data_IF_721420918960
#
_entry.id   IF_721420918960
#
_cell.length_a   1.000
_cell.length_b   1.000
_cell.length_c   1.000
_cell.angle_alpha   90.00
_cell.angle_beta   90.00
_cell.angle_gamma   90.00
#
_symmetry.space_group_name_H-M   'P 1'
#
loop_
_entity.id
_entity.type
_entity.pdbx_description
1 polymer ?
#
# COMPACT_ATOMS: atom_id res chain seq x y z
N UNK A 1 -17.02 -7.63 -15.73
CA UNK A 1 -16.04 -6.44 -16.74
C UNK A 1 -16.29 -5.17 -15.70
N UNK A 2 -16.63 -5.77 -14.14
CA UNK A 2 -16.55 -4.87 -12.86
C UNK A 2 -15.26 -4.74 -12.59
N UNK A 3 -14.45 -5.27 -12.54
CA UNK A 3 -12.95 -5.19 -12.05
C UNK A 3 -12.32 -3.73 -12.30
N UNK A 4 -12.41 -3.14 -13.28
CA UNK A 4 -11.82 -1.82 -13.26
C UNK A 4 -12.15 -0.79 -13.19
N UNK A 5 -13.45 -0.44 -12.86
CA UNK A 5 -14.43 0.31 -11.85
C UNK A 5 -14.42 0.60 -10.44
N UNK A 6 -13.90 -0.95 -9.87
CA UNK A 6 -13.57 -0.76 -8.32
C UNK A 6 -12.27 -0.46 -8.27
N UNK A 7 -11.29 -0.86 -9.17
CA UNK A 7 -9.95 -0.44 -9.40
C UNK A 7 -9.82 1.58 -9.44
N UNK A 8 -10.85 1.67 -10.74
CA UNK A 8 -10.53 3.10 -10.73
C UNK A 8 -11.44 3.75 -9.37
N UNK A 9 -12.64 3.58 -8.57
CA UNK A 9 -12.69 4.55 -7.79
C UNK A 9 -11.70 3.86 -6.27
N UNK A 10 -11.52 3.26 -6.25
CA UNK A 10 -10.06 2.80 -5.40
C UNK A 10 -8.86 4.03 -5.32
N UNK A 11 -8.40 4.01 -6.81
CA UNK A 11 -7.53 5.16 -7.13
C UNK A 11 -8.12 6.18 -7.02
N UNK A 12 -9.26 7.20 -7.22
CA UNK A 12 -9.62 8.21 -7.03
C UNK A 12 -9.60 8.03 -5.10
N UNK A 13 -9.80 7.46 -4.58
CA UNK A 13 -10.45 7.44 -3.12
C UNK A 13 -8.62 7.82 -2.29
N UNK A 14 -7.43 7.14 -2.91
CA UNK A 14 -6.11 7.04 -2.67
C UNK A 14 -5.77 8.69 -2.91
N UNK A 15 -6.04 8.92 -4.00
CA UNK A 15 -6.13 10.02 -4.57
C UNK A 15 -6.32 11.29 -3.88
N UNK A 16 -7.81 11.15 -3.55
CA UNK A 16 -8.26 12.32 -2.29
C UNK A 16 -7.51 12.25 -0.71
N UNK A 17 -7.44 10.73 -0.67
CA UNK A 17 -6.93 11.32 0.50
C UNK A 17 -5.46 11.46 1.00
N UNK A 18 -4.55 11.51 -0.23
CA UNK A 18 -3.17 11.82 0.02
C UNK A 18 -3.16 13.76 -0.47
N UNK A 19 -4.49 14.38 -1.22
CA UNK A 19 -4.65 15.37 -1.07
C UNK A 19 -4.66 16.49 -0.01
N UNK A 20 -6.17 15.59 0.68
CA UNK A 20 -6.67 16.38 1.57
C UNK A 20 -5.44 16.01 2.83
N UNK A 21 -4.70 15.12 3.02
CA UNK A 21 -3.42 15.12 4.34
C UNK A 21 -2.38 16.31 3.76
N UNK A 22 -2.51 16.89 2.35
CA UNK A 22 -1.64 18.10 2.08
C UNK A 22 -2.41 19.32 2.37
N UNK A 23 -3.73 19.28 2.65
CA UNK A 23 -4.54 20.76 2.45
C UNK A 23 -4.11 21.40 3.60
N UNK A 24 -3.71 21.16 4.79
CA UNK A 24 -3.25 21.86 5.69
C UNK A 24 -2.01 22.84 5.76
N UNK A 25 -1.33 22.32 5.48
CA UNK A 25 -0.18 22.39 4.45
C UNK A 25 -0.49 23.99 3.35
N UNK A 26 -1.17 23.76 2.19
CA UNK A 26 -1.85 24.70 1.13
C UNK A 26 -2.50 25.89 2.28
N UNK A 27 -3.25 25.77 2.70
CA UNK A 27 -4.15 26.38 3.42
C UNK A 27 -3.10 27.48 4.46
N UNK A 28 -2.22 26.97 4.96
CA UNK A 28 -0.92 27.25 5.80
C UNK A 28 -0.24 28.59 4.71
N UNK A 29 0.24 27.91 4.14
CA UNK A 29 1.04 28.99 2.68
C UNK A 29 0.52 30.27 2.09
N UNK A 30 -0.90 29.86 1.96
CA UNK A 30 -1.83 30.50 1.09
C UNK A 30 -2.09 31.51 2.31
N UNK A 31 -2.50 31.60 3.76
CA UNK A 31 -2.84 32.35 4.71
C UNK A 31 -1.00 33.11 4.87
N UNK A 32 0.12 32.55 4.89
CA UNK A 32 0.91 33.63 4.68
C UNK A 32 1.13 34.27 3.63
N UNK A 33 0.87 34.12 2.35
CA UNK A 33 1.19 34.64 1.26
C UNK A 33 0.01 35.88 1.54
N UNK A 34 -1.12 35.43 1.92
CA UNK A 34 -2.23 36.63 2.11
C UNK A 34 -1.87 37.23 3.21
N UNK A 35 -0.98 37.08 4.03
CA UNK A 35 -0.53 38.19 5.40
C UNK A 35 0.18 38.75 4.89
N UNK A 36 1.64 38.28 4.14
CA UNK A 36 2.28 39.09 3.45
C UNK A 36 1.87 40.02 2.18
N UNK A 37 1.07 39.81 1.61
CA UNK A 37 0.28 40.45 0.32
C UNK A 37 -0.44 41.86 1.30
N UNK A 38 -0.89 41.63 2.11
CA UNK A 38 -1.62 42.44 3.06
C UNK A 38 -0.60 43.85 4.06
N UNK A 39 0.71 42.69 4.09
CA UNK A 39 1.77 43.87 5.14
C UNK A 39 2.39 44.54 3.52
N UNK A 40 2.57 44.00 2.62
CA UNK A 40 2.83 44.48 1.29
C UNK A 40 2.02 45.95 0.90
N UNK A 41 0.91 45.71 0.63
CA UNK A 41 -0.05 46.93 0.84
C UNK A 41 0.20 47.96 1.77
N UNK A 42 0.64 47.57 3.08
CA UNK A 42 0.56 48.81 4.04
C UNK A 42 1.31 49.67 3.42
N UNK A 43 1.24 51.42 2.99
CA UNK A 43 2.36 52.21 2.33
C UNK A 43 3.06 52.44 3.92
N UNK A 44 4.09 52.04 3.87
CA UNK A 44 5.29 52.40 4.04
C UNK A 44 5.48 54.03 4.90
N UNK A 45 4.80 54.37 5.77
CA UNK A 45 5.36 55.29 6.74
C UNK A 45 6.61 55.22 7.28
N UNK A 46 7.72 55.17 6.32
CA UNK A 46 9.04 55.69 6.46
C UNK A 46 9.85 56.52 7.88
N UNK A 47 10.11 56.38 8.78
CA UNK A 47 10.71 57.47 9.56
C UNK A 47 12.41 57.16 9.22
N UNK A 48 12.52 58.23 8.31
CA UNK A 48 14.00 58.11 7.81
C UNK A 48 14.85 58.66 8.98
N UNK A 49 15.88 57.40 8.86
CA UNK A 49 16.89 58.01 9.86
C UNK A 49 17.81 58.19 9.32
N UNK A 50 18.60 59.87 9.47
CA UNK A 50 19.95 60.16 8.50
C UNK A 50 21.47 60.06 9.39
N UNK A 51 21.88 59.27 8.63
CA UNK A 51 23.17 58.93 8.50
C UNK A 51 23.79 60.16 8.05
N UNK A 52 24.96 61.02 9.12
CA UNK A 52 25.41 61.79 8.60
C UNK A 52 27.12 61.88 9.36
N UNK A 53 27.52 62.05 8.13
CA UNK A 53 28.95 61.78 8.04
C UNK A 53 29.17 63.20 8.58
N UNK A 54 30.46 64.14 9.20
CA UNK A 54 31.21 65.54 9.49
C UNK A 54 30.71 66.18 8.27
N UNK A 55 30.61 67.48 9.26
CA UNK A 55 31.45 68.87 9.35
C UNK A 55 30.52 69.44 9.82
N UNK A 56 31.26 70.53 10.88
CA UNK A 56 31.29 71.39 12.10
C UNK A 56 30.40 73.07 11.70
N UNK A 57 29.51 73.25 12.05
CA UNK A 57 28.24 74.83 11.99
C UNK A 57 27.96 74.90 13.39
N UNK A 58 28.78 76.10 13.74
CA UNK A 58 28.67 76.76 14.99
C UNK A 58 27.03 77.50 14.98
N UNK A 59 26.31 77.29 16.07
CA UNK A 59 25.43 77.02 16.25
C UNK A 59 24.73 76.69 18.09
N UNK A 60 24.55 77.20 19.07
CA UNK A 60 24.38 77.26 20.09
C UNK A 60 22.81 78.28 20.03
N UNK A 61 21.63 77.43 20.48
CA UNK A 61 21.60 78.03 21.66
C UNK A 61 21.05 76.93 22.85
N UNK A 62 21.56 77.21 24.10
CA UNK A 62 21.32 76.59 25.28
C UNK A 62 19.71 76.42 25.89
N UNK A 63 19.32 75.33 26.03
CA UNK A 63 18.27 74.63 26.91
C UNK A 63 18.18 73.25 27.32
N UNK A 64 18.54 73.25 28.61
CA UNK A 64 18.44 72.65 30.14
C UNK A 64 18.36 70.89 29.56
N UNK A 65 19.56 70.52 30.20
CA UNK A 65 20.45 70.37 31.38
C UNK A 65 19.73 69.62 32.53
N UNK A 66 19.75 68.19 31.73
CA UNK A 66 19.96 67.33 33.28
C UNK A 66 20.96 66.64 32.28
N UNK A 67 22.37 66.53 32.62
CA UNK A 67 23.32 66.15 32.49
C UNK A 67 23.26 64.88 32.98
N UNK A 68 23.27 63.59 32.22
CA UNK A 68 22.95 62.14 33.35
C UNK A 68 23.97 62.30 34.14
N UNK A 69 23.86 62.34 35.29
CA UNK A 69 24.96 62.55 36.14
C UNK A 69 25.79 61.06 36.13
N UNK A 70 27.38 60.64 36.02
CA UNK A 70 27.84 59.49 35.73
C UNK A 70 26.94 58.54 35.93
N UNK A 71 26.83 58.43 37.32
CA UNK A 71 25.93 57.77 38.00
C UNK A 71 24.51 57.15 37.39
N UNK A 72 23.92 57.49 36.94
CA UNK A 72 22.95 57.52 35.69
C UNK A 72 22.95 56.72 34.11
N UNK A 73 23.94 57.24 33.65
CA UNK A 73 24.27 56.59 32.47
C UNK A 73 24.97 54.87 32.95
N UNK A 74 25.72 54.78 34.37
CA UNK A 74 25.83 53.78 34.66
C UNK A 74 24.92 52.62 35.33
N UNK A 75 23.89 53.29 35.88
CA UNK A 75 22.63 52.73 36.18
C UNK A 75 21.83 52.08 34.97
N UNK A 76 21.85 53.31 33.66
CA UNK A 76 21.23 52.21 32.73
C UNK A 76 22.02 51.35 31.39
N UNK A 77 23.59 50.89 31.72
CA UNK A 77 24.10 50.33 31.28
C UNK A 77 24.50 48.76 32.15
N UNK A 78 24.12 49.17 33.60
CA UNK A 78 23.77 47.95 34.68
C UNK A 78 22.35 47.21 34.03
N UNK A 79 21.28 47.98 34.03
CA UNK A 79 20.36 47.50 33.20
C UNK A 79 20.17 46.55 32.11
N UNK A 80 21.10 47.24 31.09
CA UNK A 80 21.27 46.86 29.62
C UNK A 80 21.81 45.15 29.81
N UNK A 81 22.71 45.37 30.51
CA UNK A 81 23.91 44.46 30.89
C UNK A 81 22.91 43.32 31.46
N UNK A 82 21.81 43.71 32.49
CA UNK A 82 21.01 42.76 33.57
C UNK A 82 20.00 41.97 32.41
N UNK A 83 19.66 42.90 31.14
CA UNK A 83 18.34 42.21 30.16
C UNK A 83 19.29 41.45 29.16
N UNK A 84 20.25 41.68 28.85
CA UNK A 84 21.06 40.73 27.59
C UNK A 84 21.83 39.71 28.26
N UNK A 85 21.77 39.56 29.46
CA UNK A 85 22.12 38.28 30.58
C UNK A 85 20.88 37.35 30.39
N UNK A 86 19.99 38.46 30.74
CA UNK A 86 18.47 37.25 30.99
C UNK A 86 18.20 37.03 29.08
N UNK A 87 18.18 37.57 28.29
CA UNK A 87 18.31 36.78 26.97
C UNK A 87 18.84 35.89 26.37
N UNK A 88 20.00 35.94 27.02
CA UNK A 88 21.07 34.99 26.91
C UNK A 88 20.78 33.70 27.72
N UNK A 89 20.24 33.49 29.13
CA UNK A 89 20.08 32.78 29.69
C UNK A 89 18.78 32.37 28.89
N UNK A 90 17.93 33.17 28.49
CA UNK A 90 16.53 32.31 28.00
C UNK A 90 17.44 31.42 26.50
N UNK A 91 17.80 32.08 25.54
CA UNK A 91 18.41 31.59 24.21
C UNK A 91 19.18 30.53 24.65
N UNK A 92 19.54 30.06 25.61
CA UNK A 92 20.90 29.05 25.96
C UNK A 92 19.64 27.98 26.54
N UNK A 93 18.91 28.80 27.08
CA UNK A 93 18.04 27.35 27.25
C UNK A 93 16.91 26.73 26.09
N UNK A 94 16.92 27.56 25.68
CA UNK A 94 15.78 27.05 24.56
C UNK A 94 16.90 26.36 22.97
N UNK A 95 17.86 27.06 23.24
CA UNK A 95 19.57 26.00 22.04
C UNK A 95 18.91 24.34 22.52
N UNK A 96 19.41 24.08 24.34
CA UNK A 96 19.42 22.95 25.11
C UNK A 96 17.90 22.02 24.56
N UNK A 97 16.65 22.33 24.61
CA UNK A 97 15.49 22.38 24.34
C UNK A 97 15.52 21.80 22.85
N UNK A 98 15.87 22.50 21.88
CA UNK A 98 15.73 21.92 20.40
C UNK A 98 16.61 20.94 20.17
N UNK A 99 18.20 21.17 20.72
CA UNK A 99 18.87 20.13 20.95
C UNK A 99 18.70 18.50 20.95
N UNK A 100 17.76 18.90 22.56
CA UNK A 100 16.79 17.32 23.03
C UNK A 100 16.21 17.14 22.12
N UNK A 101 15.23 17.84 21.59
CA UNK A 101 14.04 17.45 20.53
C UNK A 101 14.79 16.64 19.31
N UNK A 102 16.03 17.69 18.95
CA UNK A 102 16.75 16.92 17.61
C UNK A 102 16.93 15.50 17.81
N UNK A 103 17.58 15.46 18.78
CA UNK A 103 17.80 13.95 19.38
C UNK A 103 17.08 12.87 19.30
N UNK A 104 15.94 13.19 19.73
CA UNK A 104 14.98 12.45 20.06
C UNK A 104 13.80 12.40 18.85
N UNK A 105 13.97 13.40 17.81
CA UNK A 105 13.23 13.08 16.51
C UNK A 105 14.21 12.30 15.80
N UNK A 106 16.22 12.06 15.76
CA UNK A 106 16.74 11.37 15.31
C UNK A 106 16.64 10.04 15.68
N UNK A 107 16.41 9.79 16.63
CA UNK A 107 16.33 8.34 17.48
C UNK A 107 14.85 7.65 16.90
N UNK A 108 13.46 7.96 17.14
CA UNK A 108 12.00 8.28 15.96
C UNK A 108 12.49 7.72 15.13
N UNK A 109 13.61 8.35 13.65
CA UNK A 109 13.57 8.93 12.89
C UNK A 109 14.40 6.93 12.01
N UNK A 110 15.30 6.65 13.08
CA UNK A 110 16.31 5.56 13.25
C UNK A 110 15.03 4.06 13.61
N UNK A 111 14.41 4.29 14.50
CA UNK A 111 13.52 3.32 14.84
C UNK A 111 12.26 3.50 13.62
N UNK A 112 11.64 4.11 13.17
CA UNK A 112 10.86 4.04 12.18
C UNK A 112 11.57 3.60 11.01
N UNK A 113 12.66 4.03 10.13
CA UNK A 113 13.77 3.18 9.49
C UNK A 113 13.43 1.95 9.32
N UNK A 114 13.68 1.03 10.62
CA UNK A 114 14.25 0.25 11.06
C UNK A 114 12.75 -1.06 10.82
N UNK A 115 11.52 -0.02 11.41
CA UNK A 115 10.64 -0.67 11.17
C UNK A 115 10.21 -1.13 10.06
N UNK A 116 9.89 -0.25 9.29
CA UNK A 116 9.43 -0.18 7.86
C UNK A 116 10.90 -1.05 6.82
N UNK A 117 12.04 -1.14 6.94
CA UNK A 117 12.93 -2.03 6.42
C UNK A 117 12.24 -3.45 7.31
N UNK A 118 11.84 -3.87 8.14
CA UNK A 118 11.59 -4.76 8.64
C UNK A 118 9.74 -5.15 7.93
N UNK A 119 9.05 -4.44 8.11
CA UNK A 119 8.31 -4.53 7.38
C UNK A 119 7.94 -4.96 5.85
N UNK A 120 8.87 -4.10 4.98
CA UNK A 120 9.30 -4.57 3.83
C UNK A 120 9.54 -5.65 3.79
N UNK A 121 10.81 -6.38 4.36
CA UNK A 121 11.27 -7.84 4.30
C UNK A 121 10.00 -8.90 4.36
N UNK A 122 8.92 -8.28 5.35
CA UNK A 122 7.47 -9.19 5.86
C UNK A 122 6.89 -9.15 4.37
N UNK A 123 6.34 -7.97 4.29
CA UNK A 123 5.82 -8.10 2.19
C UNK A 123 6.39 -8.42 1.40
N UNK A 124 7.80 -8.64 1.15
CA UNK A 124 7.81 -9.38 0.07
C UNK A 124 7.98 -10.92 0.02
N UNK A 125 7.92 -10.99 1.88
CA UNK A 125 8.23 -12.62 2.04
C UNK A 125 6.81 -13.72 2.15
N UNK A 126 5.73 -12.48 2.06
CA UNK A 126 4.49 -12.93 1.83
C UNK A 126 3.98 -13.11 0.38
N UNK A 127 4.12 -11.72 -0.13
CA UNK A 127 4.13 -11.83 -1.79
C UNK A 127 4.55 -13.35 -2.33
N UNK A 128 6.45 -13.60 -1.79
CA UNK A 128 6.49 -14.87 -2.25
C UNK A 128 5.68 -16.35 -2.04
N UNK A 129 5.58 -16.37 -1.08
CA UNK A 129 4.22 -17.41 -0.53
C UNK A 129 3.30 -17.36 -1.29
N UNK A 130 2.88 -16.41 -1.24
CA UNK A 130 1.30 -16.04 -1.89
C UNK A 130 1.78 -16.42 -3.71
N UNK A 131 2.81 -16.25 -4.23
CA UNK A 131 3.00 -16.58 -5.64
C UNK A 131 3.43 -18.18 -5.70
N UNK A 132 4.04 -18.91 -4.51
CA UNK A 132 3.91 -20.12 -4.52
C UNK A 132 2.98 -20.81 -4.45
N UNK A 133 1.71 -20.42 -3.59
CA UNK A 133 0.69 -20.98 -3.25
C UNK A 133 -0.22 -20.89 -4.38
N UNK A 134 -0.26 -19.76 -5.44
CA UNK A 134 -1.18 -19.29 -6.46
C UNK A 134 -0.36 -20.70 -7.83
N UNK A 135 1.26 -20.82 -7.80
CA UNK A 135 1.22 -21.71 -8.67
C UNK A 135 1.24 -23.56 -8.38
N UNK A 136 0.97 -23.45 -6.60
CA UNK A 136 0.58 -25.12 -6.15
C UNK A 136 -0.78 -25.12 -6.74
N UNK A 137 -1.91 -24.02 -6.74
CA UNK A 137 -3.43 -24.39 -6.72
C UNK A 137 -3.57 -24.46 -7.92
N UNK A 138 -2.56 -23.42 -9.06
CA UNK A 138 -2.91 -23.75 -10.89
C UNK A 138 -2.61 -25.53 -11.33
N UNK A 139 -1.40 -25.57 -9.93
CA UNK A 139 -1.31 -26.84 -11.02
C UNK A 139 -2.26 -28.25 -10.46
N UNK A 140 -2.35 -28.07 -9.44
CA UNK A 140 -3.73 -29.02 -8.77
C UNK A 140 -4.85 -29.05 -9.34
N UNK A 141 -5.23 -27.71 -9.88
CA UNK A 141 -5.88 -27.31 -10.46
C UNK A 141 -5.76 -28.02 -11.99
N UNK A 142 -5.02 -28.03 -12.35
CA UNK A 142 -4.65 -28.92 -13.81
C UNK A 142 -4.48 -30.46 -13.22
N UNK A 143 -4.04 -30.67 -12.26
CA UNK A 143 -4.32 -32.51 -12.14
C UNK A 143 -5.79 -32.97 -12.06
N UNK A 144 -6.02 -32.28 -11.57
CA UNK A 144 -7.57 -32.76 -10.92
C UNK A 144 -8.68 -32.62 -12.27
N UNK A 145 -8.22 -31.77 -13.48
CA UNK A 145 -9.06 -31.70 -14.71
C UNK A 145 -8.25 -32.63 -15.32
N UNK A 146 -7.26 -32.95 -15.85
CA UNK A 146 -6.73 -34.48 -15.99
C UNK A 146 -6.99 -35.39 -15.54
N UNK A 147 -7.09 -36.16 -14.17
CA UNK A 147 -7.93 -37.00 -13.92
C UNK A 147 -9.56 -37.00 -14.01
N UNK A 148 -10.17 -35.86 -13.94
CA UNK A 148 -11.89 -35.58 -14.35
C UNK A 148 -11.38 -36.61 -16.01
N UNK A 149 -10.74 -35.70 -16.95
CA UNK A 149 -10.76 -36.06 -18.48
C UNK A 149 -10.46 -37.30 -18.39
N UNK A 150 -9.51 -38.56 -17.89
CA UNK A 150 -9.27 -39.70 -17.66
C UNK A 150 -10.70 -40.52 -16.90
N UNK A 151 -11.01 -39.79 -16.20
CA UNK A 151 -11.91 -40.75 -15.23
C UNK A 151 -13.35 -41.03 -16.37
N UNK A 152 -13.28 -39.94 -17.11
CA UNK A 152 -14.47 -39.62 -18.32
C UNK A 152 -14.08 -40.67 -19.63
N UNK A 153 -13.41 -40.71 -19.92
CA UNK A 153 -12.01 -41.28 -20.81
C UNK A 153 -12.52 -42.95 -20.28
N UNK A 154 -12.13 -43.44 -18.81
CA UNK A 154 -12.35 -44.72 -18.39
C UNK A 154 -13.69 -44.87 -18.28
N UNK A 155 -14.84 -44.35 -18.14
CA UNK A 155 -16.50 -44.34 -18.10
C UNK A 155 -16.28 -44.94 -19.70
N UNK A 156 -16.37 -43.82 -20.61
CA UNK A 156 -16.68 -44.10 -21.84
C UNK A 156 -16.54 -45.70 -22.42
N UNK A 157 -14.56 -45.57 -22.05
CA UNK A 157 -13.99 -47.25 -22.24
C UNK A 157 -15.19 -48.90 -22.03
N UNK A 158 -15.46 -48.59 -20.24
CA UNK A 158 -16.12 -49.43 -19.97
C UNK A 158 -17.69 -49.33 -20.72
N UNK A 159 -18.65 -48.68 -20.89
CA UNK A 159 -19.81 -48.78 -21.54
C UNK A 159 -19.51 -48.84 -23.22
N UNK A 160 -18.42 -49.05 -23.63
CA UNK A 160 -18.59 -49.43 -25.00
C UNK A 160 -17.77 -51.16 -24.81
N UNK A 161 -17.31 -51.36 -23.68
CA UNK A 161 -17.10 -52.76 -23.44
C UNK A 161 -18.14 -53.14 -22.68
N UNK A 162 -19.06 -52.93 -22.50
CA UNK A 162 -20.39 -53.76 -21.66
C UNK A 162 -21.25 -53.70 -22.55
N UNK A 163 -21.23 -52.99 -23.66
CA UNK A 163 -22.18 -52.96 -25.08
C UNK A 163 -21.46 -53.70 -25.87
N UNK A 164 -20.46 -54.21 -26.02
CA UNK A 164 -19.96 -55.65 -26.70
C UNK A 164 -19.98 -56.74 -26.36
N UNK A 165 -20.01 -56.60 -24.76
CA UNK A 165 -19.98 -57.67 -23.87
C UNK A 165 -21.64 -58.09 -23.74
N UNK A 166 -22.66 -57.66 -23.86
CA UNK A 166 -23.92 -57.58 -24.32
C UNK A 166 -24.13 -58.31 -25.83
N UNK A 167 -23.61 -57.68 -26.50
CA UNK A 167 -24.09 -58.16 -27.97
C UNK A 167 -23.33 -59.37 -28.28
N UNK A 168 -21.99 -59.64 -27.90
CA UNK A 168 -21.48 -61.18 -27.89
C UNK A 168 -22.09 -62.09 -27.34
N UNK A 169 -22.83 -61.80 -26.29
CA UNK A 169 -23.53 -62.58 -25.52
C UNK A 169 -25.40 -63.22 -26.42
N UNK A 170 -25.28 -61.80 -26.57
CA UNK A 170 -26.46 -61.93 -27.75
C UNK A 170 -26.42 -62.97 -27.98
N UNK A 171 -25.29 -63.09 -29.79
CA UNK A 171 -24.68 -63.62 -30.82
C UNK A 171 -24.60 -65.14 -30.31
N UNK A 172 -23.92 -65.01 -29.19
CA UNK A 172 -23.62 -66.62 -28.77
C UNK A 172 -25.05 -67.44 -28.35
N UNK A 173 -25.90 -66.59 -27.91
CA UNK A 173 -27.30 -67.17 -27.10
C UNK A 173 -27.61 -67.70 -28.37
N UNK A 174 -27.72 -66.73 -29.52
CA UNK A 174 -28.50 -67.01 -30.54
C UNK A 174 -28.35 -68.20 -31.38
N UNK A 175 -26.90 -68.09 -31.62
CA UNK A 175 -25.68 -69.45 -32.08
C UNK A 175 -26.27 -70.38 -31.87
N UNK A 176 -26.19 -70.65 -29.83
CA UNK A 176 -26.32 -72.07 -29.35
C UNK A 176 -27.99 -72.14 -29.34
N UNK A 177 -28.95 -71.59 -29.83
CA UNK A 177 -30.56 -71.73 -30.00
C UNK A 177 -30.47 -72.41 -31.41
N UNK A 178 -30.11 -71.38 -32.19
CA UNK A 178 -29.89 -72.47 -33.40
C UNK A 178 -28.98 -73.19 -33.51
N UNK A 179 -27.91 -73.75 -32.80
CA UNK A 179 -27.49 -74.75 -32.95
C UNK A 179 -28.35 -76.19 -32.05
N UNK A 180 -28.92 -76.23 -30.76
CA UNK A 180 -29.90 -76.77 -30.22
C UNK A 180 -31.03 -77.01 -31.06
N UNK A 181 -31.43 -76.22 -31.92
CA UNK A 181 -32.66 -76.31 -32.72
C UNK A 181 -32.30 -77.29 -33.77
N UNK A 182 -30.59 -77.12 -34.55
CA UNK A 182 -30.23 -78.35 -35.37
C UNK A 182 -30.37 -79.44 -35.09
N UNK A 183 -29.87 -79.47 -34.05
CA UNK A 183 -29.19 -80.94 -33.41
C UNK A 183 -30.82 -81.58 -33.26
N UNK A 184 -31.26 -81.13 -32.34
CA UNK A 184 -32.81 -81.74 -31.62
C UNK A 184 -33.59 -82.08 -32.99
N UNK A 185 -33.50 -81.42 -34.34
CA UNK A 185 -34.21 -81.61 -35.99
C UNK A 185 -33.14 -83.34 -35.98
N UNK A 186 -31.73 -82.56 -36.17
CA UNK A 186 -30.78 -84.18 -35.85
C UNK A 186 -31.28 -85.52 -35.10
N UNK A 187 -31.26 -85.29 -34.02
CA UNK A 187 -31.42 -86.13 -33.24
C UNK A 187 -32.99 -87.00 -33.28
N UNK A 188 -34.41 -86.22 -33.56
CA UNK A 188 -35.51 -86.87 -34.29
C UNK A 188 -35.78 -87.34 -34.82
N UNK A 189 -34.44 -87.04 -36.28
CA UNK A 189 -34.21 -87.55 -37.41
C UNK A 189 -33.73 -89.42 -37.33
N UNK A 190 -32.51 -89.21 -36.62
CA UNK A 190 -32.34 -90.70 -36.41
C UNK A 190 -33.00 -91.51 -35.44
N UNK A 191 -33.50 -90.53 -34.75
CA UNK A 191 -34.11 -91.49 -33.64
C UNK A 191 -35.86 -92.23 -34.40
N UNK A 192 -36.53 -91.35 -35.23
CA UNK A 192 -37.29 -91.67 -36.63
C UNK A 192 -36.72 -92.88 -37.22
N UNK A 193 -35.49 -92.81 -37.99
CA UNK A 193 -34.76 -93.73 -38.78
C UNK A 193 -34.26 -94.68 -37.87
N UNK A 194 -34.14 -94.90 -36.33
CA UNK A 194 -33.36 -96.02 -35.77
C UNK A 194 -34.63 -96.60 -35.42
N UNK A 195 -36.07 -96.67 -35.48
CA UNK A 195 -37.20 -97.33 -35.11
C UNK A 195 -37.13 -97.86 -33.38
N UNK A 196 -36.65 -96.76 -32.64
CA UNK A 196 -36.99 -97.25 -31.06
C UNK A 196 -38.73 -96.80 -30.78
N UNK A 197 -39.53 -97.76 -31.42
CA UNK A 197 -41.03 -97.76 -30.79
C UNK A 197 -41.26 -99.21 -30.57
#
# INVERSE_FOLDING_TARGET
MSDWLVQYTAALQNRDAHEQAHKSYVDAYTQLADKTALAAHKPHSVPVTPTSTSTPSRGNPVARGSTPTSTDAVAGLRADLASTQKARATLAATLKDVEAQLAQLQTERKESAAQIATLSRAKLDSERKLRDRDAELKGKAALVGRTQDEMVSLEMQLNMAEEKAEKLSRENKDLVDRWMKRMGEEAEKINRDSKWA
#
